data_IF_169960876281
#
_entry.id   IF_169960876281
#
_cell.length_a   1.000
_cell.length_b   1.000
_cell.length_c   1.000
_cell.angle_alpha   90.00
_cell.angle_beta   90.00
_cell.angle_gamma   90.00
#
_symmetry.space_group_name_H-M   'P 1'
#
loop_
_entity.id
_entity.type
_entity.pdbx_description
1 polymer ?
#
# COMPACT_ATOMS: atom_id res chain seq x y z
N UNK A 1 8.31 10.24 18.31
CA UNK A 1 6.75 9.96 18.70
C UNK A 1 5.85 11.21 18.94
N UNK A 2 5.98 11.08 20.07
CA UNK A 2 5.03 12.19 20.71
C UNK A 2 4.27 13.06 20.11
N UNK A 3 5.09 13.95 19.49
CA UNK A 3 4.82 15.07 18.74
C UNK A 3 3.77 14.58 17.64
N UNK A 4 4.18 13.52 16.88
CA UNK A 4 3.69 12.96 16.34
C UNK A 4 1.96 12.70 16.03
N UNK A 5 1.56 11.62 17.56
CA UNK A 5 0.26 12.18 18.00
C UNK A 5 -0.07 12.73 18.37
N UNK A 6 0.31 14.20 18.77
CA UNK A 6 0.09 15.11 19.23
C UNK A 6 -0.79 16.12 17.61
N UNK A 7 0.16 15.93 17.20
CA UNK A 7 0.13 16.43 15.48
C UNK A 7 -0.81 15.84 14.89
N UNK A 8 -1.57 14.32 14.80
CA UNK A 8 -2.62 13.75 14.66
C UNK A 8 -3.65 13.92 15.49
N UNK A 9 -3.74 14.26 16.63
CA UNK A 9 -4.92 14.01 17.56
C UNK A 9 -5.12 15.36 17.13
N UNK A 10 -4.97 16.59 16.06
CA UNK A 10 -5.31 18.00 16.35
C UNK A 10 -5.86 17.45 14.46
N UNK A 11 -6.05 17.23 14.39
CA UNK A 11 -6.52 16.71 12.41
C UNK A 11 -7.93 15.98 12.44
N UNK A 12 -8.55 16.90 12.01
CA UNK A 12 -9.78 16.11 12.34
C UNK A 12 -10.00 14.83 11.37
N UNK A 13 -8.94 14.67 10.30
CA UNK A 13 -8.74 13.29 9.38
C UNK A 13 -8.78 12.52 9.99
N UNK A 14 -8.57 12.13 11.18
CA UNK A 14 -8.02 11.55 12.43
C UNK A 14 -8.57 10.95 13.28
N UNK A 15 -9.57 11.76 14.01
CA UNK A 15 -10.93 12.00 14.08
C UNK A 15 -11.57 10.90 13.97
N UNK A 16 -12.21 10.65 12.73
CA UNK A 16 -13.40 10.26 11.79
C UNK A 16 -12.43 9.02 11.19
N UNK A 17 -12.72 7.72 11.53
CA UNK A 17 -11.91 6.36 10.84
C UNK A 17 -12.60 6.24 9.63
N UNK A 18 -13.91 6.61 9.31
CA UNK A 18 -14.64 6.75 8.16
C UNK A 18 -13.84 7.53 7.07
N UNK A 19 -13.51 8.75 7.46
CA UNK A 19 -13.18 9.56 6.55
C UNK A 19 -11.49 9.40 5.90
N UNK A 20 -10.60 9.01 7.18
CA UNK A 20 -9.59 8.16 6.91
C UNK A 20 -9.34 7.54 6.05
N UNK A 21 -10.15 5.94 6.50
CA UNK A 21 -10.39 5.11 5.21
C UNK A 21 -10.66 5.46 3.71
N UNK A 22 -11.84 6.39 3.79
CA UNK A 22 -12.24 6.96 2.62
C UNK A 22 -10.99 7.59 1.37
N UNK A 23 -10.20 8.61 2.62
CA UNK A 23 -9.43 9.15 1.95
C UNK A 23 -8.45 8.46 1.05
N UNK A 24 -7.59 7.25 1.80
CA UNK A 24 -6.92 6.32 1.73
C UNK A 24 -7.54 5.51 0.67
N UNK A 25 -9.03 4.82 0.11
CA UNK A 25 -9.26 4.35 -0.59
C UNK A 25 -9.31 5.38 -2.04
N UNK A 26 -9.57 6.40 -1.98
CA UNK A 26 -10.03 7.55 -3.18
C UNK A 26 -8.00 7.98 -3.49
N UNK A 27 -7.09 7.83 -2.67
CA UNK A 27 -5.83 7.92 -2.94
C UNK A 27 -5.35 6.47 -3.49
N UNK A 28 -5.73 5.19 -3.31
CA UNK A 28 -5.53 3.88 -4.26
C UNK A 28 -6.25 4.09 -5.36
N UNK A 29 -7.35 4.65 -5.23
CA UNK A 29 -8.69 4.37 -6.80
C UNK A 29 -7.03 5.57 -7.36
N UNK A 30 -6.89 6.60 -7.31
CA UNK A 30 -6.14 7.37 -8.39
C UNK A 30 -4.88 7.01 -8.74
N UNK A 31 -4.14 6.04 -7.79
CA UNK A 31 -3.02 5.38 -7.95
C UNK A 31 -3.36 4.20 -9.45
N UNK A 32 -5.46 3.79 -9.49
CA UNK A 32 -5.54 2.37 -10.04
C UNK A 32 -5.85 3.07 -11.48
N UNK A 33 -6.37 4.65 -11.52
CA UNK A 33 -7.08 4.96 -12.37
C UNK A 33 -6.29 5.56 -13.76
N UNK A 34 -6.39 4.71 -14.69
CA UNK A 34 -5.26 5.20 -16.28
C UNK A 34 -6.03 6.83 -16.23
N UNK A 35 -5.02 7.79 -16.54
CA UNK A 35 -4.79 9.51 -17.16
C UNK A 35 -4.10 9.87 -15.78
N UNK A 36 -3.98 11.37 -16.45
CA UNK A 36 -3.21 12.11 -15.76
C UNK A 36 -4.27 12.86 -14.28
N UNK A 37 -4.95 12.09 -13.74
CA UNK A 37 -5.07 12.45 -12.07
C UNK A 37 -4.09 13.00 -11.55
N UNK A 38 -3.32 12.02 -11.38
CA UNK A 38 -1.65 12.05 -10.66
C UNK A 38 -1.27 13.13 -11.53
N UNK A 39 -0.48 14.00 -11.35
CA UNK A 39 0.41 14.87 -11.85
C UNK A 39 2.02 14.17 -11.54
N UNK A 40 2.85 14.72 -12.85
CA UNK A 40 3.71 13.01 -12.69
C UNK A 40 5.08 13.80 -10.93
N UNK A 41 4.76 15.40 -10.65
CA UNK A 41 5.23 14.69 -9.34
C UNK A 41 4.92 14.22 -7.70
N UNK A 42 4.18 13.66 -8.31
CA UNK A 42 3.23 12.46 -7.10
C UNK A 42 4.16 11.39 -7.74
N UNK A 43 4.25 10.85 -8.93
CA UNK A 43 4.55 9.61 -9.27
C UNK A 43 5.79 9.16 -9.98
N UNK A 44 6.40 10.51 -9.67
CA UNK A 44 7.88 10.03 -10.26
C UNK A 44 8.64 9.23 -9.88
N UNK A 45 9.00 8.22 -11.05
CA UNK A 45 10.17 6.81 -11.19
C UNK A 45 11.01 7.23 -10.09
N UNK A 46 11.68 8.26 -9.98
CA UNK A 46 12.74 8.82 -9.44
C UNK A 46 12.92 10.06 -8.36
N UNK A 47 12.03 9.55 -7.12
CA UNK A 47 11.56 10.97 -6.26
C UNK A 47 13.15 10.84 -5.48
N UNK A 48 13.98 10.19 -5.19
CA UNK A 48 15.13 10.72 -4.85
C UNK A 48 15.98 11.51 -5.26
N UNK A 49 16.11 11.71 -7.02
CA UNK A 49 16.76 12.73 -8.04
C UNK A 49 16.46 13.99 -6.87
N UNK A 50 14.70 13.99 -6.56
CA UNK A 50 14.35 15.58 -6.47
C UNK A 50 14.26 15.56 -4.93
N UNK A 51 14.85 14.83 -4.32
CA UNK A 51 14.62 14.54 -2.62
C UNK A 51 13.26 14.74 -2.56
N UNK A 52 12.30 14.73 -3.70
CA UNK A 52 10.66 14.25 -3.22
C UNK A 52 10.33 12.97 -3.10
N UNK A 53 10.15 12.91 -1.99
CA UNK A 53 9.17 11.21 -1.90
C UNK A 53 7.71 11.60 -2.50
N UNK A 54 7.59 10.26 -3.29
CA UNK A 54 6.07 9.97 -4.23
C UNK A 54 5.36 9.60 -3.13
N UNK A 55 3.83 9.57 -3.96
CA UNK A 55 2.68 9.10 -2.96
C UNK A 55 3.01 7.79 -2.49
N UNK A 56 3.54 7.31 -3.69
CA UNK A 56 3.71 5.59 -2.91
C UNK A 56 4.56 4.78 -2.20
N UNK A 57 5.51 6.09 -1.38
CA UNK A 57 6.48 6.00 -0.57
C UNK A 57 6.30 6.86 0.58
N UNK A 58 4.96 7.80 0.43
CA UNK A 58 4.04 8.10 1.62
C UNK A 58 3.22 7.44 2.06
N UNK A 59 2.05 7.06 1.28
CA UNK A 59 1.19 5.94 1.38
C UNK A 59 1.82 4.36 1.75
N UNK A 60 3.24 3.78 1.67
CA UNK A 60 3.53 3.14 2.21
C UNK A 60 4.21 3.70 3.77
N UNK A 61 4.73 4.39 4.21
CA UNK A 61 5.18 4.79 5.58
C UNK A 61 3.71 5.15 6.65
N UNK A 62 2.58 5.85 5.85
CA UNK A 62 1.64 5.92 6.39
C UNK A 62 0.86 4.18 6.64
N UNK A 63 0.68 3.73 5.62
CA UNK A 63 -0.23 2.56 6.08
C UNK A 63 0.54 1.65 7.10
N UNK A 64 1.79 1.45 7.19
CA UNK A 64 2.96 0.69 8.07
C UNK A 64 2.77 1.49 9.40
N UNK A 65 2.81 2.70 9.82
CA UNK A 65 2.28 3.27 10.97
C UNK A 65 2.05 2.70 11.98
N UNK A 66 1.64 2.37 13.06
CA UNK A 66 1.26 1.47 14.17
C UNK A 66 -0.48 2.31 14.41
N UNK A 67 -0.17 3.47 14.38
CA UNK A 67 -1.21 4.31 14.83
C UNK A 67 -2.55 4.36 13.85
N UNK A 68 -2.04 4.13 12.55
CA UNK A 68 -3.04 3.59 11.44
C UNK A 68 -3.45 1.89 11.25
N UNK A 69 -2.81 1.12 11.89
CA UNK A 69 -3.44 0.01 12.17
C UNK A 69 -4.85 -0.66 11.90
N UNK A 70 -5.51 0.01 12.70
CA UNK A 70 -7.36 -0.44 12.50
C UNK A 70 -8.02 0.24 11.54
N UNK A 71 -7.11 1.36 11.33
CA UNK A 71 -8.06 2.11 9.15
C UNK A 71 -7.10 1.09 8.25
N UNK A 72 -6.39 -0.01 8.38
CA UNK A 72 -5.53 -0.68 7.61
C UNK A 72 -6.30 -1.90 7.29
N UNK A 73 -7.23 -2.39 8.65
CA UNK A 73 -7.87 -3.30 8.28
C UNK A 73 -8.92 -3.06 7.70
N UNK A 74 -9.80 -2.19 7.92
CA UNK A 74 -10.82 -1.95 7.05
C UNK A 74 -10.67 -1.73 6.08
N UNK A 75 -9.51 -0.93 5.33
CA UNK A 75 -9.16 -0.70 3.93
C UNK A 75 -8.99 -1.84 3.51
N UNK A 76 -8.06 -2.86 4.19
CA UNK A 76 -8.14 -4.37 3.59
C UNK A 76 -8.94 -4.79 2.71
N UNK A 77 -10.21 -5.06 3.75
CA UNK A 77 -11.70 -5.22 2.71
C UNK A 77 -12.38 -4.48 1.54
N UNK A 78 -12.58 -2.81 2.05
CA UNK A 78 -12.44 -2.13 0.72
C UNK A 78 -11.74 -2.28 -0.60
N UNK A 79 -10.59 -2.57 -0.35
CA UNK A 79 -9.19 -2.68 -1.50
C UNK A 79 -9.74 -4.43 -2.43
N UNK A 80 -9.78 -5.25 -1.71
CA UNK A 80 -10.30 -6.06 -2.08
C UNK A 80 -11.33 -6.76 -2.89
N UNK A 81 -12.33 -5.53 -2.56
CA UNK A 81 -13.43 -5.52 -3.72
C UNK A 81 -13.29 -4.71 -4.44
N UNK A 82 -12.69 -3.64 -4.36
CA UNK A 82 -12.30 -3.01 -5.53
C UNK A 82 -11.47 -3.60 -7.19
N UNK A 83 -11.32 -4.86 -6.53
CA UNK A 83 -10.27 -5.89 -7.38
C UNK A 83 -8.85 -6.34 -7.29
N UNK A 84 -8.01 -6.96 -8.40
CA UNK A 84 -6.87 -7.40 -8.06
C UNK A 84 -6.14 -6.37 -8.27
N UNK A 85 -5.96 -5.42 -9.07
CA UNK A 85 -4.72 -4.10 -8.81
C UNK A 85 -5.19 -3.16 -7.49
N UNK A 86 -5.48 -3.64 -7.00
CA UNK A 86 -5.95 -2.40 -5.51
C UNK A 86 -5.14 -3.39 -3.98
N UNK A 87 -5.80 -4.78 -4.62
CA UNK A 87 -5.01 -5.53 -3.22
C UNK A 87 -3.42 -5.92 -3.39
N UNK A 88 -2.72 -6.13 -4.93
CA UNK A 88 -1.52 -5.96 -4.93
C UNK A 88 -0.88 -4.62 -4.60
N UNK A 89 -1.52 -3.48 -4.78
CA UNK A 89 -0.76 -2.19 -4.48
C UNK A 89 -0.78 -2.16 -2.61
N UNK A 90 -2.28 -2.73 -2.28
CA UNK A 90 -1.64 -2.93 -0.61
C UNK A 90 -0.77 -3.91 -0.32
N UNK A 91 -0.85 -5.00 -0.29
CA UNK A 91 0.71 -5.84 -0.44
C UNK A 91 1.89 -5.31 -0.91
N UNK A 92 1.91 -4.25 -1.75
CA UNK A 92 3.47 -3.72 -2.20
C UNK A 92 3.61 -2.55 -0.98
N UNK A 93 2.84 -1.73 -0.64
CA UNK A 93 2.55 -0.47 0.33
C UNK A 93 2.59 -1.28 1.81
N UNK A 94 2.20 -2.23 2.30
CA UNK A 94 1.76 -2.45 3.42
C UNK A 94 2.35 -3.84 4.20
N UNK A 95 4.02 -4.20 4.72
CA UNK A 95 4.09 -5.30 5.14
C UNK A 95 3.78 -5.92 6.01
N UNK A 96 2.34 -5.54 6.78
CA UNK A 96 1.43 -6.28 7.46
C UNK A 96 0.68 -7.51 6.27
N UNK A 97 0.52 -6.86 5.21
CA UNK A 97 -0.26 -7.07 4.14
C UNK A 97 0.01 -8.29 3.16
N UNK A 98 1.25 -7.84 3.52
CA UNK A 98 2.58 -8.74 3.17
C UNK A 98 2.94 -10.24 3.64
N UNK A 99 2.80 -11.34 2.92
CA UNK A 99 2.97 -12.74 3.36
C UNK A 99 4.07 -13.30 2.81
N UNK A 100 5.26 -13.32 3.31
CA UNK A 100 6.61 -13.70 2.88
C UNK A 100 6.39 -15.18 2.15
N UNK A 101 5.48 -16.37 3.44
CA UNK A 101 4.89 -17.58 3.11
C UNK A 101 4.59 -17.98 2.02
N UNK A 102 3.68 -17.17 1.44
CA UNK A 102 3.00 -16.92 0.12
C UNK A 102 3.90 -16.96 -1.44
N UNK A 103 4.86 -16.10 -1.52
CA UNK A 103 6.30 -16.03 -1.84
C UNK A 103 7.60 -17.11 -1.94
N UNK A 104 7.10 -18.01 -0.48
CA UNK A 104 8.26 -19.28 -0.39
C UNK A 104 7.97 -19.99 -1.13
N UNK A 105 8.90 -20.15 -1.71
CA UNK A 105 9.62 -21.55 -2.59
C UNK A 105 9.48 -22.85 -2.19
N UNK A 106 8.47 -22.66 -1.31
CA UNK A 106 7.54 -24.28 -0.51
C UNK A 106 6.34 -24.25 -1.24
N UNK A 107 6.05 -24.11 -2.51
CA UNK A 107 4.93 -23.94 -3.77
C UNK A 107 4.41 -25.57 -3.96
N UNK A 108 4.19 -26.36 -3.14
CA UNK A 108 3.85 -28.09 -3.74
C UNK A 108 3.32 -28.08 -4.65
N UNK A 109 2.44 -26.87 -5.90
CA UNK A 109 3.11 -27.15 -7.15
C UNK A 109 4.15 -26.86 -8.61
N UNK A 110 5.46 -26.54 -7.85
CA UNK A 110 6.63 -26.94 -8.08
C UNK A 110 6.97 -28.15 -8.69
N UNK A 111 7.36 -28.48 -9.94
CA UNK A 111 7.60 -29.89 -10.57
C UNK A 111 9.14 -30.09 -10.76
N UNK A 112 9.78 -28.69 -10.78
CA UNK A 112 11.24 -28.56 -10.73
C UNK A 112 11.23 -27.35 -11.05
N UNK A 113 12.99 -27.16 -10.13
CA UNK A 113 14.01 -26.25 -10.50
C UNK A 113 14.92 -26.08 -11.23
N UNK A 114 15.13 -25.62 -11.71
CA UNK A 114 16.63 -25.53 -12.49
C UNK A 114 17.66 -24.02 -12.65
N UNK A 115 18.63 -23.65 -13.12
CA UNK A 115 18.91 -23.07 -12.71
C UNK A 115 18.72 -21.61 -13.87
N UNK A 116 17.69 -21.51 -14.62
CA UNK A 116 17.24 -20.47 -15.15
C UNK A 116 15.69 -20.49 -15.69
N UNK A 117 14.87 -21.52 -14.39
CA UNK A 117 13.72 -20.89 -14.06
C UNK A 117 12.94 -22.45 -13.17
N UNK A 118 12.18 -22.19 -12.87
CA UNK A 118 11.04 -22.98 -11.70
C UNK A 118 9.93 -23.34 -12.75
N UNK A 119 9.20 -24.25 -12.95
CA UNK A 119 8.60 -25.02 -13.27
C UNK A 119 7.02 -25.44 -12.69
N UNK A 120 6.16 -24.71 -12.48
CA UNK A 120 4.56 -25.04 -11.95
C UNK A 120 3.84 -25.84 -12.39
N UNK A 121 3.10 -26.44 -11.66
CA UNK A 121 2.17 -27.54 -12.13
C UNK A 121 1.20 -27.08 -12.63
#
# INVERSE_FOLDING_TARGET
>A
NARYYEQRGSRALYRDEGLHVLLLELAVNLLLTDGPLLDKHHTDMFPLQKHKPNVLFLLSLHLNHPANERALLVLSSRLSAMGRGAHRLLKLLSSKSFSPSRYSNIDPDIRFRGAYGTVYK
#
